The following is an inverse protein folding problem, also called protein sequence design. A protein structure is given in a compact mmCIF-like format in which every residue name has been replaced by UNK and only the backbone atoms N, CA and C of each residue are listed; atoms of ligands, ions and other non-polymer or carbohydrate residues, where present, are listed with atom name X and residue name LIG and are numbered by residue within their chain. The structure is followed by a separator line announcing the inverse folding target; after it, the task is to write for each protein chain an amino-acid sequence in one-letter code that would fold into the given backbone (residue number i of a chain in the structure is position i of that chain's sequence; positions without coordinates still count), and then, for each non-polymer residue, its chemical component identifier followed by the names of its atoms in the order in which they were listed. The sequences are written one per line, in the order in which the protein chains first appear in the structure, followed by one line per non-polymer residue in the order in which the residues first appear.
data_IF_589828837356
#
_entry.id   IF_589828837356
#
_cell.length_a   1.000
_cell.length_b   1.000
_cell.length_c   1.000
_cell.angle_alpha   90.00
_cell.angle_beta   90.00
_cell.angle_gamma   90.00
#
_symmetry.space_group_name_H-M   'P 1'
#
loop_
_entity.id
_entity.type
_entity.pdbx_description
1 polymer ?
#
# COMPACT_ATOMS: atom_id res chain seq x y z
N UNK A 1 2.83 29.19 -27.07
CA UNK A 1 2.20 27.98 -27.12
C UNK A 1 3.18 27.15 -27.25
N UNK A 2 2.98 26.32 -25.51
CA UNK A 2 4.04 25.43 -24.98
C UNK A 2 3.32 24.77 -24.31
N UNK A 3 2.65 23.67 -23.99
CA UNK A 3 1.79 23.37 -23.30
C UNK A 3 3.10 21.99 -22.91
N UNK A 4 3.91 22.31 -21.72
CA UNK A 4 4.95 21.35 -21.30
C UNK A 4 4.26 20.63 -20.07
N UNK A 5 2.75 20.57 -19.97
CA UNK A 5 2.34 19.81 -18.74
C UNK A 5 1.65 18.08 -19.41
N UNK A 6 3.05 17.50 -19.97
CA UNK A 6 2.75 16.66 -20.17
C UNK A 6 3.31 15.42 -19.13
N UNK A 7 3.09 15.59 -17.60
CA UNK A 7 2.85 14.88 -16.73
C UNK A 7 3.01 13.44 -17.21
N UNK A 8 3.94 12.54 -17.56
CA UNK A 8 4.30 11.34 -18.26
C UNK A 8 4.04 10.62 -16.58
N UNK A 9 2.63 10.32 -16.31
CA UNK A 9 2.44 9.49 -15.44
C UNK A 9 2.20 8.15 -15.90
N UNK A 10 3.81 7.65 -16.42
CA UNK A 10 4.38 6.06 -16.21
C UNK A 10 3.53 5.68 -15.04
N UNK A 11 2.44 4.84 -15.04
CA UNK A 11 2.31 4.02 -14.63
C UNK A 11 2.66 3.00 -14.82
N UNK A 12 3.52 2.58 -14.03
CA UNK A 12 4.85 1.51 -14.09
C UNK A 12 3.97 0.38 -13.63
N UNK A 13 3.70 -0.39 -14.60
CA UNK A 13 2.84 -1.63 -14.11
C UNK A 13 4.00 -2.40 -13.41
N UNK A 14 4.56 -2.65 -12.05
CA UNK A 14 5.98 -3.70 -12.51
C UNK A 14 5.20 -5.08 -12.22
N UNK A 15 5.63 -5.79 -13.45
CA UNK A 15 5.89 -6.87 -13.94
C UNK A 15 6.35 -7.95 -12.55
N UNK A 16 6.55 -7.20 -11.68
CA UNK A 16 7.49 -7.55 -10.49
C UNK A 16 7.62 -6.57 -9.27
N UNK A 17 6.55 -7.13 -8.60
CA UNK A 17 7.26 -6.28 -6.97
C UNK A 17 8.01 -7.38 -6.13
N UNK A 18 9.37 -6.39 -6.72
CA UNK A 18 10.63 -6.85 -6.30
C UNK A 18 11.31 -6.12 -5.28
N UNK A 19 12.03 -6.40 -3.94
CA UNK A 19 12.52 -5.69 -3.00
C UNK A 19 11.41 -5.63 -1.75
N UNK A 20 12.04 -4.22 -0.85
CA UNK A 20 12.02 -4.33 0.04
C UNK A 20 11.13 -2.57 -0.10
N UNK A 21 10.05 -2.08 0.24
CA UNK A 21 9.57 -1.01 0.16
C UNK A 21 9.73 -0.56 1.85
N UNK A 22 10.46 1.04 2.06
CA UNK A 22 10.76 1.54 3.03
C UNK A 22 9.86 2.32 3.88
N UNK A 23 8.92 2.33 4.33
CA UNK A 23 8.07 3.74 4.76
C UNK A 23 8.96 4.32 5.82
N UNK A 24 9.52 5.80 6.02
CA UNK A 24 9.29 6.86 7.27
C UNK A 24 8.41 7.80 7.00
N UNK A 25 7.97 8.06 8.18
CA UNK A 25 7.11 9.60 8.82
C UNK A 25 7.92 10.38 10.06
N UNK A 26 9.33 9.99 9.61
CA UNK A 26 9.84 10.89 10.29
C UNK A 26 9.87 10.48 12.18
N UNK A 27 8.24 10.09 12.72
CA UNK A 27 8.85 9.24 13.71
C UNK A 27 9.00 7.87 14.41
N UNK A 28 8.64 6.95 12.95
CA UNK A 28 8.75 5.48 13.26
C UNK A 28 9.26 4.86 11.46
N UNK A 29 9.91 4.00 11.39
CA UNK A 29 9.85 3.22 9.83
C UNK A 29 9.68 2.12 10.40
N UNK A 30 9.46 1.43 9.27
CA UNK A 30 8.78 0.39 8.54
C UNK A 30 9.35 -0.48 7.25
N UNK A 31 9.54 -1.48 7.06
CA UNK A 31 9.67 -2.27 5.98
C UNK A 31 9.07 -3.34 5.50
N UNK A 32 8.61 -3.48 4.10
CA UNK A 32 7.78 -4.50 3.64
C UNK A 32 8.22 -5.04 2.62
N UNK A 33 8.09 -6.53 2.77
CA UNK A 33 8.53 -7.11 2.25
C UNK A 33 7.78 -7.59 0.43
N UNK A 34 7.93 -6.46 -0.41
CA UNK A 34 6.84 -6.70 -1.54
C UNK A 34 6.78 -7.92 -1.92
N UNK A 35 7.97 -8.60 -2.42
CA UNK A 35 8.48 -9.75 -3.18
C UNK A 35 7.18 -10.87 -2.27
N UNK A 36 7.72 -10.79 -1.14
CA UNK A 36 7.32 -12.59 -0.10
C UNK A 36 5.28 -11.84 -0.37
N UNK A 37 5.08 -10.45 0.07
CA UNK A 37 3.41 -10.11 0.08
C UNK A 37 3.44 -10.68 -1.20
N UNK A 38 3.61 -10.00 -2.03
CA UNK A 38 3.08 -10.14 -3.77
C UNK A 38 3.16 -11.85 -4.03
N UNK A 39 4.09 -12.76 -3.69
CA UNK A 39 3.99 -14.05 -4.19
C UNK A 39 3.02 -14.91 -3.01
N UNK A 40 2.90 -14.35 -2.18
CA UNK A 40 1.70 -14.92 -1.34
C UNK A 40 0.26 -14.10 -1.78
N UNK A 41 0.19 -13.09 -2.19
CA UNK A 41 -1.23 -12.26 -2.62
C UNK A 41 -1.79 -13.38 -3.77
N UNK A 42 -1.02 -13.06 -4.47
CA UNK A 42 -1.12 -14.05 -6.03
C UNK A 42 -1.78 -15.14 -5.63
N UNK A 43 -1.52 -16.45 -5.04
CA UNK A 43 -1.72 -17.54 -4.87
C UNK A 43 -2.98 -17.11 -3.60
N UNK A 44 -3.54 -16.40 -2.99
CA UNK A 44 -4.47 -16.42 -2.39
C UNK A 44 -5.86 -15.29 -3.34
N UNK A 45 -5.44 -14.35 -3.86
CA UNK A 45 -6.46 -13.70 -4.68
C UNK A 45 -6.40 -13.54 -6.61
N UNK A 46 -5.68 -13.62 -7.06
CA UNK A 46 -4.73 -13.87 -8.55
C UNK A 46 -4.32 -12.90 -8.78
N UNK A 47 -3.18 -12.51 -9.46
CA UNK A 47 -2.41 -11.66 -9.98
C UNK A 47 -2.80 -9.96 -10.13
N UNK A 48 -3.68 -10.02 -10.68
CA UNK A 48 -4.14 -8.74 -10.75
C UNK A 48 -4.57 -8.04 -9.56
N UNK A 49 -5.54 -8.86 -8.63
CA UNK A 49 -6.16 -8.62 -7.52
C UNK A 49 -4.41 -7.92 -6.75
N UNK A 50 -3.44 -9.09 -6.24
CA UNK A 50 -2.97 -9.02 -5.70
C UNK A 50 -1.55 -7.49 -6.31
N UNK A 51 -1.47 -7.43 -7.20
CA UNK A 51 -1.27 -5.91 -8.13
C UNK A 51 -1.81 -4.86 -7.11
N UNK A 52 -3.13 -4.62 -7.29
CA UNK A 52 -3.98 -3.79 -7.01
C UNK A 52 -3.57 -3.29 -5.53
N UNK A 53 -3.75 -4.39 -4.21
CA UNK A 53 -3.65 -4.43 -3.32
C UNK A 53 -2.13 -3.66 -2.66
N UNK A 54 -1.51 -4.19 -3.51
CA UNK A 54 0.11 -3.57 -3.34
C UNK A 54 0.67 -2.19 -3.92
N UNK A 55 -0.36 -1.47 -4.64
CA UNK A 55 0.03 -0.97 -5.60
C UNK A 55 -0.30 0.68 -4.40
N UNK A 56 -1.48 0.12 -3.86
CA UNK A 56 -2.23 1.31 -2.65
C UNK A 56 -1.49 1.21 -1.83
N UNK A 57 -0.30 0.12 -1.19
CA UNK A 57 0.79 0.74 -0.33
C UNK A 57 2.17 1.63 -0.65
N UNK A 58 2.01 1.05 -1.91
CA UNK A 58 3.29 2.12 -2.51
C UNK A 58 2.84 3.56 -3.09
N UNK A 59 1.43 3.59 -3.32
CA UNK A 59 0.60 5.35 -3.09
C UNK A 59 1.03 5.55 -1.94
N UNK A 60 0.66 4.92 -0.99
CA UNK A 60 1.07 5.30 0.26
C UNK A 60 2.37 6.04 1.03
N UNK A 61 3.17 5.10 0.17
CA UNK A 61 4.63 5.31 0.32
C UNK A 61 5.01 7.02 0.13
N UNK A 62 4.47 7.21 -0.92
CA UNK A 62 4.66 8.80 -1.73
C UNK A 62 3.76 9.54 -0.71
N UNK A 63 2.72 9.17 -0.09
CA UNK A 63 2.17 10.14 0.35
C UNK A 63 2.83 11.18 1.65
N UNK A 64 3.55 9.46 2.38
CA UNK A 64 4.00 9.42 3.31
C UNK A 64 5.20 10.33 3.45
N UNK A 65 5.63 9.86 2.35
CA UNK A 65 7.59 10.38 1.86
C UNK A 65 7.69 11.96 1.77
N UNK A 66 5.65 12.53 0.85
CA UNK A 66 5.61 13.77 0.35
C UNK A 66 5.08 14.63 1.91
N UNK A 67 4.73 14.02 2.45
CA UNK A 67 3.96 14.72 4.27
C UNK A 67 5.38 14.92 5.15
N UNK A 68 6.33 13.84 4.70
CA UNK A 68 7.56 14.15 5.45
C UNK A 68 8.47 15.15 4.81
N UNK A 69 8.39 15.65 3.66
CA UNK A 69 9.16 16.80 2.68
C UNK A 69 8.35 18.31 3.56
N UNK A 70 6.99 18.22 3.61
CA UNK A 70 6.32 18.90 3.62
C UNK A 70 6.66 19.43 5.45
N UNK A 71 7.42 18.47 6.16
CA UNK A 71 7.42 18.80 7.55
C UNK A 71 6.20 18.87 8.32
N UNK A 72 4.63 17.67 8.15
CA UNK A 72 4.07 17.36 8.38
C UNK A 72 4.51 15.96 8.66
N UNK A 73 3.69 16.00 10.10
CA UNK A 73 4.24 14.47 11.06
C UNK A 73 2.78 13.64 10.01
N UNK A 74 2.84 12.40 9.96
CA UNK A 74 1.46 11.93 10.24
C UNK A 74 1.26 11.34 11.48
N UNK A 75 0.27 11.19 11.67
CA UNK A 75 -0.20 11.99 12.91
C UNK A 75 -0.14 10.37 13.79
N UNK A 76 0.02 9.02 13.07
CA UNK A 76 0.54 7.90 13.81
C UNK A 76 1.71 7.63 13.77
N UNK A 77 1.98 7.42 14.97
CA UNK A 77 3.47 7.22 15.66
C UNK A 77 3.76 5.61 15.16
N UNK A 78 3.28 4.72 14.58
CA UNK A 78 3.12 3.35 14.40
C UNK A 78 2.51 3.47 12.98
N UNK A 79 3.00 2.98 11.67
CA UNK A 79 3.63 2.61 10.22
C UNK A 79 2.25 1.45 9.98
N UNK A 80 2.45 0.50 10.99
CA UNK A 80 1.48 -0.90 10.70
C UNK A 80 -0.48 -0.74 10.74
N UNK A 81 -0.74 0.49 11.74
CA UNK A 81 -2.26 0.47 11.95
C UNK A 81 -2.56 1.97 10.80
N UNK A 82 -1.38 2.65 10.12
CA UNK A 82 -1.69 3.28 9.27
C UNK A 82 -1.83 2.69 7.63
N UNK A 83 -0.41 1.77 7.58
CA UNK A 83 -0.42 0.57 6.03
C UNK A 83 -2.17 -0.23 6.36
N UNK A 84 -2.59 -0.45 7.36
CA UNK A 84 -4.02 -1.22 7.51
C UNK A 84 -4.97 -0.48 7.04
N UNK A 85 -5.31 0.47 7.69
CA UNK A 85 -6.35 1.85 7.11
C UNK A 85 -6.42 1.95 5.86
N UNK A 86 -5.39 1.37 4.98
CA UNK A 86 -5.64 1.41 3.49
C UNK A 86 -7.00 0.61 3.00
N UNK A 87 -7.06 -0.22 3.91
CA UNK A 87 -8.21 -1.13 3.55
C UNK A 87 -9.31 -0.94 4.30
N UNK A 88 -9.78 -0.56 5.04
CA UNK A 88 -10.58 0.24 5.96
C UNK A 88 -11.23 1.80 6.21
N UNK A 89 -12.76 1.61 6.75
CA UNK A 89 -12.90 2.76 6.43
C UNK A 89 -12.07 3.86 7.70
N UNK A 90 -13.14 4.93 7.85
CA UNK A 90 -12.66 5.93 9.11
C UNK A 90 -13.47 5.21 10.69
N UNK A 91 -14.79 4.15 9.97
CA UNK A 91 -15.48 3.39 11.15
C UNK A 91 -14.94 2.20 11.20
N UNK A 92 -13.51 2.06 10.78
CA UNK A 92 -12.84 0.43 11.61
C UNK A 92 -13.42 -0.40 10.60
N UNK A 93 -14.48 -0.13 9.50
CA UNK A 93 -15.33 -1.64 8.38
C UNK A 93 -14.35 -1.61 7.51
N UNK A 94 -14.51 -2.92 6.86
CA UNK A 94 -13.59 -3.44 5.79
C UNK A 94 -14.08 -2.09 4.49
N UNK A 95 -13.41 -1.70 3.39
CA UNK A 95 -13.98 -0.54 2.11
C UNK A 95 -14.54 -1.83 1.45
N UNK A 96 -14.75 -1.53 0.47
CA UNK A 96 -15.96 -2.17 -0.50
C UNK A 96 -14.47 -2.76 -1.18
N UNK A 97 -14.48 -4.71 -1.29
CA UNK A 97 -14.12 -5.09 -1.33
C UNK A 97 -13.90 -5.01 -2.91
N UNK A 98 -14.98 -4.51 -3.59
CA UNK A 98 -14.60 -4.79 -5.25
C UNK A 98 -14.03 -3.51 -5.92
N UNK A 99 -13.05 -2.69 -4.82
CA UNK A 99 -12.60 -1.55 -5.18
C UNK A 99 -10.79 -2.33 -5.33
N UNK A 100 -10.65 -3.22 -4.75
CA UNK A 100 -9.56 -4.03 -5.02
C UNK A 100 -9.79 -5.07 -6.29
N UNK A 101 -10.82 -5.47 -6.89
CA UNK A 101 -11.23 -6.68 -7.21
C UNK A 101 -11.41 -7.90 -6.75
N UNK A 102 -11.86 -7.75 -5.44
CA UNK A 102 -12.42 -8.58 -4.47
C UNK A 102 -13.90 -9.17 -4.46
N UNK A 103 -14.70 -10.26 -4.24
CA UNK A 103 -16.26 -10.79 -4.16
C UNK A 103 -16.34 -9.96 -2.45
N UNK A 104 -15.48 -10.53 -1.90
CA UNK A 104 -16.24 -10.52 -0.38
C UNK A 104 -15.19 -9.54 0.81
N UNK A 105 -16.29 -9.26 1.78
CA UNK A 105 -15.16 -8.70 2.88
C UNK A 105 -14.44 -9.98 3.66
N UNK A 106 -14.59 -10.87 3.64
CA UNK A 106 -13.53 -11.94 4.08
C UNK A 106 -11.87 -12.05 3.07
N UNK A 107 -12.11 -11.98 1.98
CA UNK A 107 -11.06 -12.43 1.24
C UNK A 107 -10.39 -10.90 1.47
N UNK A 108 -10.98 -9.79 1.52
CA UNK A 108 -9.98 -8.39 1.67
C UNK A 108 -9.95 -8.35 3.11
N UNK A 109 -10.05 -9.06 4.14
CA UNK A 109 -9.67 -8.87 5.76
C UNK A 109 -8.58 -10.43 4.99
N UNK A 110 -8.47 -11.41 4.43
CA UNK A 110 -7.62 -11.85 4.62
C UNK A 110 -6.32 -11.57 3.98
N UNK A 111 -6.34 -11.13 2.53
CA UNK A 111 -5.29 -10.09 1.95
C UNK A 111 -5.07 -8.99 2.59
N UNK A 112 -5.13 -8.14 3.83
CA UNK A 112 -4.83 -7.13 3.74
C UNK A 112 -3.97 -7.94 5.17
N UNK A 113 -4.92 -8.82 6.12
CA UNK A 113 -3.86 -9.78 7.17
C UNK A 113 -2.53 -9.80 6.35
N UNK A 114 -2.39 -10.40 5.48
CA UNK A 114 -1.19 -10.98 4.72
C UNK A 114 -0.23 -9.70 4.35
N UNK A 115 -0.82 -8.60 3.96
CA UNK A 115 0.57 -7.00 3.78
C UNK A 115 0.72 -6.74 4.93
N UNK A 116 -0.12 -6.52 5.85
CA UNK A 116 -0.10 -6.51 7.42
C UNK A 116 1.32 -7.36 7.87
N UNK A 117 1.14 -8.20 7.66
CA UNK A 117 1.93 -9.80 8.37
C UNK A 117 3.33 -9.10 7.66
N UNK A 118 3.14 -8.76 6.91
CA UNK A 118 4.86 -8.30 5.98
C UNK A 118 5.45 -6.58 6.10
N UNK A 119 4.93 -6.20 7.20
CA UNK A 119 4.96 -4.87 8.05
C UNK A 119 6.23 -5.15 9.18
N UNK A 120 7.07 -4.45 8.84
CA UNK A 120 8.28 -4.57 9.98
C UNK A 120 8.18 -3.56 10.51
N UNK A 121 8.38 -3.16 11.97
CA UNK A 121 9.26 -1.90 12.21
C UNK A 121 10.47 -1.86 12.64
N UNK A 122 11.32 -1.16 12.34
CA UNK A 122 12.76 -0.82 12.05
C UNK A 122 13.33 0.28 13.35
#
# INVERSE_FOLDING_TARGET
MVDDNKDFEIEVMPDRFEGVLSLDNGSAKAEIALGDAHWTLTRLVGEDTANKLLWEVTKFKKEVDKMRLEGVALGSTDLQPAVDSLYYDSGGNMKDPKTFGLDTERELRLAAHVVSSFVKEV
#
